data_IF_723389332347
#
_entry.id   IF_723389332347
#
_cell.length_a   1.000
_cell.length_b   1.000
_cell.length_c   1.000
_cell.angle_alpha   90.00
_cell.angle_beta   90.00
_cell.angle_gamma   90.00
#
_symmetry.space_group_name_H-M   'P 1'
#
loop_
_entity.id
_entity.type
_entity.pdbx_description
1 polymer ?
#
# COMPACT_ATOMS: atom_id res chain seq x y z
N UNK A 1 -16.20 -5.98 44.55
CA UNK A 1 -15.59 -5.44 45.39
C UNK A 1 -14.44 -6.31 45.47
N UNK A 2 -13.22 -6.02 44.78
CA UNK A 2 -12.08 -6.84 44.48
C UNK A 2 -10.97 -5.36 44.45
N UNK A 3 -10.12 -5.37 45.65
CA UNK A 3 -9.42 -4.10 46.08
C UNK A 3 -7.89 -4.93 45.37
N UNK A 4 -7.57 -3.25 44.93
CA UNK A 4 -6.38 -2.82 44.29
C UNK A 4 -5.13 -2.87 45.14
N UNK A 5 -4.22 -3.31 45.08
CA UNK A 5 -2.60 -3.21 45.88
C UNK A 5 -2.04 -2.04 45.63
N UNK A 6 -1.74 -0.82 46.31
CA UNK A 6 -0.91 0.37 45.77
C UNK A 6 0.72 -0.31 46.15
N UNK A 7 1.12 -0.29 45.21
CA UNK A 7 2.89 -0.66 45.63
C UNK A 7 3.68 1.45 45.71
N UNK A 8 4.37 1.03 46.63
CA UNK A 8 4.96 2.30 46.94
C UNK A 8 5.85 2.34 46.36
N UNK A 9 6.57 3.97 45.68
CA UNK A 9 7.96 4.00 45.14
C UNK A 9 8.58 4.46 46.41
N UNK A 10 9.90 3.42 46.66
CA UNK A 10 11.34 4.07 47.44
C UNK A 10 12.50 4.51 46.44
N UNK A 11 12.17 5.77 47.05
CA UNK A 11 13.17 6.98 46.70
C UNK A 11 14.56 6.18 47.62
N UNK A 12 15.34 6.30 46.84
CA UNK A 12 16.70 6.10 47.59
C UNK A 12 17.79 6.81 46.77
N UNK A 13 17.90 8.32 47.87
CA UNK A 13 18.89 9.31 47.77
C UNK A 13 20.41 9.09 47.95
N UNK A 14 21.21 8.60 47.38
CA UNK A 14 22.78 9.02 48.08
C UNK A 14 24.17 9.50 46.95
N UNK A 15 24.31 10.66 48.00
CA UNK A 15 25.69 11.05 47.83
C UNK A 15 26.48 11.80 46.94
N UNK A 16 26.69 12.98 46.75
CA UNK A 16 27.36 13.43 46.48
C UNK A 16 29.10 13.36 46.65
N UNK A 17 29.99 13.08 45.63
CA UNK A 17 31.46 13.08 46.24
C UNK A 17 32.44 13.41 44.80
N UNK A 18 32.73 14.80 44.29
CA UNK A 18 33.48 14.64 43.31
C UNK A 18 35.33 14.98 43.81
N UNK A 19 35.70 14.40 42.71
CA UNK A 19 37.12 14.70 42.52
C UNK A 19 37.58 15.90 41.94
N UNK A 20 37.88 16.82 42.34
CA UNK A 20 38.90 17.70 41.43
C UNK A 20 39.78 16.54 40.65
N UNK A 21 40.50 16.25 39.12
CA UNK A 21 41.42 15.73 38.89
C UNK A 21 41.73 16.78 37.98
N UNK A 22 43.04 16.98 37.65
CA UNK A 22 44.16 18.17 36.77
C UNK A 22 43.74 17.48 35.35
N UNK A 23 43.83 18.71 34.94
CA UNK A 23 43.74 18.87 33.23
C UNK A 23 45.58 17.97 32.69
N UNK A 24 45.18 17.39 32.12
CA UNK A 24 46.41 16.99 31.40
C UNK A 24 46.20 17.13 30.20
N UNK A 25 47.12 17.25 28.99
CA UNK A 25 46.97 18.14 27.61
C UNK A 25 46.29 17.66 26.96
N UNK A 26 45.93 18.09 26.27
CA UNK A 26 44.54 17.42 24.61
C UNK A 26 45.33 16.71 23.77
N UNK A 27 44.84 15.05 23.77
CA UNK A 27 44.89 14.44 22.75
C UNK A 27 44.21 14.80 20.97
N UNK A 28 45.57 14.56 20.10
CA UNK A 28 45.22 15.16 18.92
C UNK A 28 43.54 14.25 18.49
N UNK A 29 42.92 15.08 17.82
CA UNK A 29 41.74 14.84 17.55
C UNK A 29 42.06 13.82 16.64
N UNK A 30 41.11 12.27 16.90
CA UNK A 30 41.29 11.05 15.71
C UNK A 30 40.13 11.72 14.42
N UNK A 31 40.29 11.62 13.53
CA UNK A 31 39.23 11.91 12.83
C UNK A 31 37.93 10.90 13.36
N UNK A 32 36.60 11.57 13.14
CA UNK A 32 35.34 10.94 13.72
C UNK A 32 35.09 10.27 12.38
N UNK A 33 34.26 8.59 13.25
CA UNK A 33 34.02 7.88 12.04
C UNK A 33 33.19 8.28 11.18
N UNK A 34 33.65 8.48 9.88
CA UNK A 34 32.46 8.29 8.90
C UNK A 34 31.42 7.52 9.03
N UNK A 35 29.99 8.02 9.49
CA UNK A 35 29.29 7.30 9.23
C UNK A 35 29.31 6.15 8.10
N UNK A 36 29.21 4.95 8.73
CA UNK A 36 29.06 4.06 7.89
C UNK A 36 28.24 3.83 7.17
N UNK A 37 27.76 3.48 5.85
CA UNK A 37 26.76 3.48 4.64
C UNK A 37 25.86 2.53 5.61
N UNK A 38 25.14 3.12 5.86
CA UNK A 38 24.04 1.58 6.55
C UNK A 38 23.64 0.56 5.55
N UNK A 39 23.89 -0.59 5.65
CA UNK A 39 23.47 -1.26 5.00
C UNK A 39 21.94 -1.11 4.43
N UNK A 40 21.74 -1.64 3.38
CA UNK A 40 19.97 -1.36 2.98
C UNK A 40 19.12 -2.24 3.48
N UNK A 41 18.04 -1.59 4.49
CA UNK A 41 17.17 -2.23 5.31
C UNK A 41 16.58 -3.92 4.79
N UNK A 42 16.71 -4.82 5.27
CA UNK A 42 16.34 -6.37 5.05
C UNK A 42 15.37 -6.23 4.31
N UNK A 43 15.29 -7.18 3.07
CA UNK A 43 13.93 -6.85 2.39
C UNK A 43 12.97 -7.36 3.08
N UNK A 44 11.80 -7.77 3.01
CA UNK A 44 10.88 -8.04 3.54
C UNK A 44 9.78 -8.55 2.82
N UNK A 45 10.18 -10.21 3.60
CA UNK A 45 9.59 -11.60 2.63
C UNK A 45 8.60 -11.50 3.15
N UNK A 46 7.27 -11.20 2.03
CA UNK A 46 5.57 -11.20 2.27
C UNK A 46 5.75 -13.25 1.91
N UNK A 47 6.26 -13.73 1.37
CA UNK A 47 6.43 -15.32 0.33
C UNK A 47 5.68 -16.02 1.45
N UNK A 48 5.93 -16.58 2.85
CA UNK A 48 5.52 -17.42 3.65
C UNK A 48 3.77 -17.30 4.00
N UNK A 49 3.73 -15.63 4.29
CA UNK A 49 2.12 -15.26 4.67
C UNK A 49 1.40 -14.90 3.47
N UNK A 50 1.92 -15.02 2.30
CA UNK A 50 1.01 -15.31 1.08
C UNK A 50 0.70 -16.72 0.77
N UNK A 51 1.43 -17.79 0.86
CA UNK A 51 1.06 -19.18 0.95
C UNK A 51 0.36 -19.76 1.77
N UNK A 52 0.15 -19.40 3.38
CA UNK A 52 -0.16 -19.40 4.24
C UNK A 52 -1.94 -19.52 4.12
N UNK A 53 -1.63 -18.30 3.30
CA UNK A 53 -3.15 -17.64 3.20
C UNK A 53 -4.22 -18.25 2.15
N UNK A 54 -3.30 -18.49 1.20
CA UNK A 54 -3.80 -19.15 -0.30
C UNK A 54 -4.02 -20.37 0.53
N UNK A 55 -3.61 -21.46 1.20
CA UNK A 55 -3.57 -22.54 1.74
C UNK A 55 -5.23 -22.39 3.26
N UNK A 56 -4.93 -21.25 3.63
CA UNK A 56 -6.44 -20.78 4.51
C UNK A 56 -7.56 -20.68 3.99
N UNK A 57 -7.09 -19.86 2.77
CA UNK A 57 -8.79 -19.58 1.58
C UNK A 57 -9.35 -20.96 1.40
N UNK A 58 -8.24 -21.60 0.60
CA UNK A 58 -8.42 -23.29 0.26
C UNK A 58 -9.85 -24.04 1.60
N UNK A 59 -8.74 -24.15 2.57
CA UNK A 59 -9.76 -24.49 3.86
C UNK A 59 -11.00 -23.91 4.06
N UNK A 60 -10.93 -22.36 4.03
CA UNK A 60 -12.34 -21.63 4.73
C UNK A 60 -13.44 -21.73 3.14
N UNK A 61 -12.81 -21.98 2.19
CA UNK A 61 -13.73 -22.39 1.07
C UNK A 61 -14.29 -23.64 0.99
N UNK A 62 -13.09 -25.08 1.24
CA UNK A 62 -13.90 -26.09 1.76
C UNK A 62 -14.92 -26.24 2.98
N UNK A 63 -14.36 -25.46 3.93
CA UNK A 63 -15.40 -25.63 5.37
C UNK A 63 -17.09 -25.11 5.16
N UNK A 64 -17.02 -23.83 4.07
CA UNK A 64 -17.92 -22.81 3.35
C UNK A 64 -19.20 -23.85 2.52
N UNK A 65 -18.32 -24.66 1.84
CA UNK A 65 -19.03 -25.69 1.32
C UNK A 65 -20.33 -26.73 1.93
N UNK A 66 -19.49 -26.82 2.91
CA UNK A 66 -20.23 -27.56 3.86
C UNK A 66 -20.95 -27.34 4.36
N UNK A 67 -20.79 -25.63 4.73
CA UNK A 67 -22.30 -25.16 5.66
C UNK A 67 -23.43 -25.52 4.91
N UNK A 68 -24.66 -25.87 6.71
CA UNK A 68 -25.77 -26.17 6.11
C UNK A 68 -27.16 -25.05 6.74
N UNK A 69 -26.43 -24.07 6.23
CA UNK A 69 -27.13 -22.94 6.72
C UNK A 69 -28.71 -22.20 6.55
N UNK A 70 -29.42 -23.48 5.43
CA UNK A 70 -31.13 -23.83 5.92
C UNK A 70 -31.65 -24.35 7.07
N UNK A 71 -30.44 -25.35 7.68
CA UNK A 71 -30.82 -26.03 8.82
C UNK A 71 -30.31 -25.28 10.34
N UNK A 72 -29.88 -23.93 10.17
CA UNK A 72 -29.78 -23.33 11.54
C UNK A 72 -31.00 -22.50 12.01
N UNK A 73 -30.79 -22.81 13.49
CA UNK A 73 -32.29 -22.13 14.47
C UNK A 73 -32.40 -20.57 14.24
N UNK A 74 -32.35 -19.98 13.17
CA UNK A 74 -32.75 -19.02 12.78
C UNK A 74 -33.57 -18.44 11.51
N UNK A 75 -34.05 -17.19 11.80
CA UNK A 75 -35.75 -17.06 10.94
C UNK A 75 -34.60 -16.70 9.68
N UNK A 76 -36.06 -16.86 8.63
CA UNK A 76 -35.30 -16.70 7.38
C UNK A 76 -34.44 -15.70 6.98
N UNK A 77 -34.80 -14.56 7.49
CA UNK A 77 -33.72 -13.33 7.02
C UNK A 77 -31.85 -13.39 7.50
N UNK A 78 -31.93 -13.89 8.54
CA UNK A 78 -30.28 -14.61 9.23
C UNK A 78 -30.19 -15.73 7.96
N UNK A 79 -30.81 -16.72 7.70
CA UNK A 79 -30.78 -17.37 6.91
C UNK A 79 -29.84 -16.89 5.40
N UNK A 80 -30.63 -16.18 4.87
CA UNK A 80 -30.50 -15.47 3.45
C UNK A 80 -29.69 -14.72 3.53
N UNK A 81 -29.30 -13.81 4.89
CA UNK A 81 -27.95 -12.89 5.09
C UNK A 81 -26.80 -13.75 5.12
N UNK A 82 -26.88 -14.81 6.00
CA UNK A 82 -26.03 -16.13 5.85
C UNK A 82 -25.20 -16.59 5.07
N UNK A 83 -26.37 -17.02 4.00
CA UNK A 83 -26.11 -17.51 3.03
C UNK A 83 -25.53 -16.67 1.81
N UNK A 84 -25.70 -15.21 1.46
CA UNK A 84 -25.27 -13.84 0.84
C UNK A 84 -23.67 -14.03 1.20
N UNK A 85 -23.73 -13.63 2.29
CA UNK A 85 -22.50 -13.76 3.03
C UNK A 85 -21.00 -14.69 2.94
N UNK A 86 -21.57 -15.98 2.69
CA UNK A 86 -20.52 -17.31 2.33
C UNK A 86 -20.43 -17.49 0.73
N UNK A 87 -21.51 -16.74 -0.02
CA UNK A 87 -21.12 -16.54 -0.96
C UNK A 87 -20.12 -15.71 -1.40
N UNK A 88 -20.05 -14.41 -1.14
CA UNK A 88 -19.88 -13.56 -1.54
C UNK A 88 -17.75 -14.08 -0.87
N UNK A 89 -17.63 -14.28 0.67
CA UNK A 89 -16.13 -14.81 0.73
C UNK A 89 -16.02 -15.86 -0.17
N UNK A 90 -17.12 -16.77 -0.69
CA UNK A 90 -16.01 -17.73 -1.59
C UNK A 90 -16.24 -16.94 -2.91
N UNK A 91 -16.70 -16.00 -3.41
CA UNK A 91 -16.36 -15.38 -4.72
C UNK A 91 -14.96 -14.92 -4.58
N UNK A 92 -15.11 -14.01 -3.05
CA UNK A 92 -13.57 -13.22 -2.78
C UNK A 92 -12.05 -14.11 -2.46
N UNK A 93 -12.41 -15.61 -2.10
CA UNK A 93 -11.56 -16.52 -2.27
C UNK A 93 -10.58 -17.29 -3.13
N UNK A 94 -11.68 -17.10 -4.32
CA UNK A 94 -11.64 -18.16 -5.63
C UNK A 94 -11.61 -17.15 -6.60
N UNK A 95 -11.96 -15.70 -6.64
CA UNK A 95 -11.05 -14.75 -7.90
C UNK A 95 -10.49 -13.51 -6.92
N UNK A 96 -10.64 -12.75 -6.16
CA UNK A 96 -10.54 -11.38 -5.66
C UNK A 96 -8.77 -11.65 -4.74
N UNK A 97 -8.85 -12.68 -4.10
CA UNK A 97 -7.92 -13.16 -3.27
C UNK A 97 -6.63 -13.36 -3.97
N UNK A 98 -6.81 -14.39 -4.86
CA UNK A 98 -5.58 -14.78 -5.45
C UNK A 98 -5.22 -14.26 -6.49
N UNK A 99 -5.80 -12.99 -7.16
CA UNK A 99 -5.49 -12.00 -7.98
C UNK A 99 -4.73 -11.11 -7.33
N UNK A 100 -5.15 -10.94 -6.06
CA UNK A 100 -4.25 -9.81 -5.37
C UNK A 100 -2.84 -10.71 -4.77
N UNK A 101 -2.88 -11.66 -4.39
CA UNK A 101 -1.90 -12.74 -3.94
C UNK A 101 -0.46 -12.61 -5.02
N UNK A 102 -1.26 -12.54 -6.36
CA UNK A 102 -0.28 -12.55 -7.95
C UNK A 102 0.24 -11.30 -8.13
N UNK A 103 -0.68 -10.82 -7.52
CA UNK A 103 -0.02 -9.04 -7.82
C UNK A 103 1.24 -8.30 -6.86
N UNK A 104 0.90 -8.78 -5.09
CA UNK A 104 2.17 -8.83 -4.97
C UNK A 104 3.46 -9.75 -5.14
N UNK A 105 2.99 -10.82 -5.41
CA UNK A 105 4.16 -11.97 -5.76
C UNK A 105 4.98 -11.28 -7.23
N UNK A 106 4.43 -11.01 -8.38
CA UNK A 106 5.05 -10.10 -9.42
C UNK A 106 5.95 -9.06 -8.52
N UNK A 107 5.29 -8.21 -7.86
CA UNK A 107 5.93 -6.87 -7.36
C UNK A 107 5.72 -7.32 -5.74
N UNK A 108 7.38 -7.82 -5.25
CA UNK A 108 7.06 -7.90 -3.93
C UNK A 108 7.42 -6.76 -3.25
N UNK A 109 8.30 -5.78 -3.35
CA UNK A 109 8.54 -4.51 -2.94
C UNK A 109 7.33 -3.55 -3.71
N UNK A 110 6.19 -3.76 -3.73
CA UNK A 110 5.14 -2.70 -4.17
C UNK A 110 4.56 -2.42 -2.58
N UNK A 111 4.61 -1.21 -1.78
CA UNK A 111 3.65 -0.93 -1.16
C UNK A 111 2.25 -0.96 -1.32
N UNK A 112 1.99 -0.38 -2.77
CA UNK A 112 0.27 -0.07 -2.96
C UNK A 112 -0.23 -1.89 -2.90
N UNK A 113 0.38 -2.58 -3.58
CA UNK A 113 0.39 -3.96 -4.15
C UNK A 113 -0.46 -4.72 -2.97
N UNK A 114 0.75 -4.38 -1.89
CA UNK A 114 0.55 -5.02 -0.45
C UNK A 114 -0.59 -4.56 0.73
N UNK A 115 -0.71 -3.60 0.14
CA UNK A 115 -2.21 -2.51 1.09
C UNK A 115 -3.34 -2.86 0.11
N UNK A 116 -3.57 -2.97 -0.73
CA UNK A 116 -4.41 -4.08 -1.72
C UNK A 116 -4.89 -4.98 -0.79
N UNK A 117 -4.32 -6.21 -1.22
CA UNK A 117 -4.14 -7.28 -0.60
C UNK A 117 -4.47 -7.01 1.24
N UNK A 118 -3.96 -6.48 1.45
CA UNK A 118 -4.00 -6.55 3.69
C UNK A 118 -5.92 -5.60 3.79
N UNK A 119 -6.42 -4.59 2.84
CA UNK A 119 -7.51 -4.02 2.76
C UNK A 119 -8.48 -5.43 2.23
N UNK A 120 -8.23 -5.82 1.38
CA UNK A 120 -8.93 -7.38 0.78
C UNK A 120 -9.15 -8.49 1.71
N UNK A 121 -7.92 -8.63 2.38
CA UNK A 121 -8.11 -9.60 3.96
C UNK A 121 -8.68 -8.96 5.08
N UNK A 122 -8.70 -7.90 5.25
CA UNK A 122 -9.41 -7.29 6.43
C UNK A 122 -10.80 -6.96 6.28
N UNK A 123 -11.42 -6.95 5.01
CA UNK A 123 -12.75 -6.82 5.01
C UNK A 123 -13.23 -8.53 4.70
N UNK A 124 -13.00 -9.38 4.03
CA UNK A 124 -12.72 -10.61 4.36
C UNK A 124 -12.89 -11.03 5.38
N UNK A 125 -11.76 -10.69 6.42
CA UNK A 125 -11.85 -11.04 7.99
C UNK A 125 -13.65 -10.62 8.61
N UNK A 126 -13.46 -9.72 8.28
CA UNK A 126 -15.23 -8.36 9.27
C UNK A 126 -16.09 -9.45 8.48
N UNK A 127 -16.28 -9.87 7.35
CA UNK A 127 -17.74 -10.81 6.96
C UNK A 127 -17.37 -12.15 7.28
N UNK A 128 -16.49 -12.78 7.44
CA UNK A 128 -16.18 -13.92 7.60
C UNK A 128 -16.34 -14.09 9.50
N UNK A 129 -16.15 -13.13 10.10
CA UNK A 129 -16.53 -13.01 11.71
C UNK A 129 -17.56 -12.88 11.82
N UNK A 130 -18.52 -12.18 11.03
CA UNK A 130 -19.72 -11.86 11.23
C UNK A 130 -20.80 -13.14 10.80
N UNK A 131 -20.64 -14.25 9.69
CA UNK A 131 -20.77 -15.67 9.41
C UNK A 131 -20.32 -15.95 10.61
N UNK A 132 -19.37 -16.12 11.33
CA UNK A 132 -18.97 -17.43 12.60
C UNK A 132 -19.79 -16.92 13.99
N UNK A 133 -20.03 -15.32 13.53
CA UNK A 133 -21.11 -15.21 14.79
C UNK A 133 -22.09 -15.69 15.03
N UNK A 134 -22.99 -15.57 13.33
CA UNK A 134 -24.25 -16.03 12.92
C UNK A 134 -24.18 -17.90 13.29
N UNK A 135 -23.21 -18.44 12.59
CA UNK A 135 -23.24 -19.98 13.34
C UNK A 135 -22.91 -20.25 14.61
N UNK A 136 -22.54 -19.42 15.43
CA UNK A 136 -22.56 -19.39 17.28
C UNK A 136 -23.98 -19.59 17.63
N UNK A 137 -24.47 -18.64 17.24
CA UNK A 137 -25.47 -18.01 17.38
C UNK A 137 -26.60 -19.26 17.24
N UNK A 138 -26.97 -19.74 16.21
CA UNK A 138 -28.21 -20.52 15.16
C UNK A 138 -27.13 -21.62 14.82
N UNK A 139 -26.37 -21.91 14.56
CA UNK A 139 -25.66 -23.16 13.82
C UNK A 139 -25.41 -24.35 14.88
N UNK A 140 -25.06 -25.38 14.26
CA UNK A 140 -24.64 -26.80 14.45
C UNK A 140 -23.24 -26.35 15.42
N UNK A 141 -23.26 -26.75 16.52
CA UNK A 141 -21.40 -26.68 17.56
C UNK A 141 -20.30 -26.84 16.86
N UNK A 142 -20.74 -28.03 15.97
CA UNK A 142 -19.24 -28.17 14.78
C UNK A 142 -19.32 -27.44 13.79
N UNK A 143 -19.93 -26.91 13.16
CA UNK A 143 -20.12 -26.25 12.09
C UNK A 143 -19.60 -24.21 12.85
N UNK A 144 -20.24 -24.05 14.51
CA UNK A 144 -19.74 -22.89 14.61
C UNK A 144 -18.02 -22.77 14.96
N UNK A 145 -17.75 -24.15 15.48
CA UNK A 145 -16.45 -23.80 15.93
C UNK A 145 -14.94 -24.67 14.87
N UNK A 146 -15.53 -24.95 13.72
CA UNK A 146 -15.18 -24.76 12.45
C UNK A 146 -14.24 -23.46 11.90
N UNK A 147 -15.60 -22.77 11.86
CA UNK A 147 -15.56 -21.29 11.93
C UNK A 147 -15.07 -20.54 12.03
N UNK A 148 -14.73 -20.55 13.66
CA UNK A 148 -14.36 -20.21 14.72
C UNK A 148 -12.71 -20.09 14.42
N UNK A 149 -12.47 -21.61 14.34
CA UNK A 149 -10.95 -22.00 14.19
C UNK A 149 -10.38 -21.21 12.91
N UNK A 150 -11.42 -21.20 11.89
CA UNK A 150 -10.38 -20.32 10.73
C UNK A 150 -10.53 -19.25 10.64
N UNK A 151 -11.44 -17.75 11.46
CA UNK A 151 -11.19 -17.23 11.66
C UNK A 151 -10.14 -16.55 12.26
N UNK A 152 -9.84 -17.24 13.47
CA UNK A 152 -8.67 -17.10 14.23
C UNK A 152 -7.60 -17.58 13.34
N UNK A 153 -7.35 -18.79 12.50
CA UNK A 153 -6.20 -18.12 11.54
C UNK A 153 -6.01 -17.21 10.61
N UNK A 154 -7.36 -16.98 10.00
CA UNK A 154 -7.18 -15.61 9.39
C UNK A 154 -7.13 -14.30 9.70
N UNK A 155 -7.02 -14.33 11.23
CA UNK A 155 -6.73 -13.28 11.64
C UNK A 155 -4.89 -13.16 12.21
N UNK A 156 -4.65 -14.28 12.52
CA UNK A 156 -3.13 -14.43 12.31
C UNK A 156 -2.36 -13.89 11.23
N UNK A 157 -2.52 -14.51 10.59
CA UNK A 157 -2.26 -13.89 9.09
C UNK A 157 -2.41 -12.84 8.39
N UNK A 158 -3.76 -11.89 8.77
CA UNK A 158 -3.95 -10.78 8.69
C UNK A 158 -3.08 -10.02 9.49
N UNK A 159 -2.73 -10.04 10.61
CA UNK A 159 -2.08 -9.07 11.61
C UNK A 159 -0.21 -9.39 11.35
N UNK A 160 0.10 -10.92 10.83
CA UNK A 160 1.46 -11.01 10.76
C UNK A 160 1.30 -10.04 8.72
N UNK A 161 0.74 -9.93 7.92
CA UNK A 161 0.69 -9.15 6.87
C UNK A 161 0.76 -7.59 7.27
N UNK A 162 -0.13 -6.58 7.99
CA UNK A 162 -0.20 -5.96 8.53
C UNK A 162 1.46 -5.50 9.00
N UNK A 163 2.28 -6.36 10.31
CA UNK A 163 3.40 -6.26 10.68
C UNK A 163 4.37 -6.07 9.29
N UNK A 164 4.10 -6.72 8.78
CA UNK A 164 4.79 -7.02 7.78
C UNK A 164 5.24 -5.36 6.54
N UNK A 165 3.81 -5.22 6.46
CA UNK A 165 3.22 -3.53 5.70
C UNK A 165 4.10 -3.08 6.42
N UNK A 166 3.93 -2.61 7.64
CA UNK A 166 4.25 -1.72 8.31
C UNK A 166 6.43 -1.42 7.86
N UNK A 167 6.89 -2.69 8.07
CA UNK A 167 8.15 -3.17 7.52
C UNK A 167 8.44 -2.37 6.48
N UNK A 168 8.20 -3.04 5.27
CA UNK A 168 8.01 -2.39 4.00
C UNK A 168 7.51 -0.55 3.52
N UNK A 169 6.91 -0.26 4.84
CA UNK A 169 6.64 1.08 4.63
C UNK A 169 7.69 1.92 5.24
N UNK A 170 8.63 1.67 6.44
CA UNK A 170 9.55 1.78 6.76
C UNK A 170 10.67 2.09 5.94
N UNK A 171 10.69 0.73 5.56
CA UNK A 171 11.99 0.50 4.45
C UNK A 171 12.10 1.32 3.25
N UNK A 172 10.63 1.99 2.65
CA UNK A 172 10.48 2.73 1.82
C UNK A 172 10.82 4.27 2.41
N UNK A 173 10.27 4.78 3.04
CA UNK A 173 10.95 5.98 3.96
C UNK A 173 12.56 6.11 4.37
N UNK A 174 12.77 4.84 4.57
CA UNK A 174 14.48 5.00 4.99
C UNK A 174 15.09 5.27 3.35
N UNK A 175 14.78 4.51 2.53
CA UNK A 175 15.40 4.81 0.99
C UNK A 175 15.12 6.25 0.47
N UNK A 176 14.02 6.86 0.84
CA UNK A 176 13.73 8.22 0.21
C UNK A 176 14.34 9.28 1.16
N UNK A 177 14.93 8.95 2.48
CA UNK A 177 15.68 9.74 3.20
C UNK A 177 17.27 9.26 2.38
N UNK A 178 17.66 8.09 2.51
CA UNK A 178 18.56 7.70 1.44
C UNK A 178 19.27 8.57 0.00
N UNK A 179 18.35 8.51 -0.61
CA UNK A 179 18.07 9.14 -1.93
C UNK A 179 18.02 10.69 -2.00
N UNK A 180 17.22 10.90 -1.20
CA UNK A 180 17.95 12.81 -1.07
C UNK A 180 18.45 13.49 -0.64
N UNK A 181 19.37 12.70 0.72
CA UNK A 181 20.74 12.86 0.66
C UNK A 181 21.98 12.77 -0.04
N UNK A 182 21.68 11.47 -0.42
CA UNK A 182 22.58 11.39 -1.76
C UNK A 182 22.45 12.76 -3.24
N UNK A 183 21.39 12.89 -3.31
CA UNK A 183 20.77 13.94 -4.68
C UNK A 183 21.73 15.08 -3.75
N UNK A 184 21.26 15.43 -2.48
CA UNK A 184 21.83 16.64 -1.62
C UNK A 184 23.39 16.79 -1.56
N UNK A 185 24.01 15.96 -1.63
CA UNK A 185 25.74 15.83 -2.08
C UNK A 185 26.42 15.80 -3.46
N UNK A 186 25.04 15.14 -4.20
CA UNK A 186 25.64 15.70 -5.19
C UNK A 186 26.32 16.98 -5.97
N UNK A 187 27.26 17.56 -6.31
CA UNK A 187 27.83 19.10 -6.67
C UNK A 187 26.78 19.21 -7.63
N UNK A 188 26.12 20.33 -8.05
CA UNK A 188 24.76 21.33 -9.12
C UNK A 188 25.68 20.87 -10.20
N UNK A 189 25.05 20.47 -11.23
CA UNK A 189 25.85 20.28 -12.61
C UNK A 189 26.45 21.35 -13.06
N UNK A 190 27.53 21.31 -13.93
CA UNK A 190 28.11 22.76 -14.37
C UNK A 190 26.76 23.37 -15.15
N UNK A 191 27.12 24.70 -14.77
CA UNK A 191 25.99 25.50 -15.81
C UNK A 191 26.15 25.39 -17.57
N UNK A 192 25.03 24.95 -17.87
CA UNK A 192 25.16 24.15 -19.57
C UNK A 192 25.76 25.73 -20.20
N UNK A 193 26.75 26.32 -20.50
CA UNK A 193 27.01 27.33 -21.18
C UNK A 193 26.28 26.97 -22.61
N UNK A 194 25.00 27.76 -22.72
CA UNK A 194 24.25 28.16 -23.70
C UNK A 194 25.55 28.64 -24.79
N UNK A 195 26.37 27.95 -25.37
CA UNK A 195 26.73 29.01 -26.88
C UNK A 195 25.82 29.20 -27.64
N UNK A 196 25.50 30.46 -26.90
CA UNK A 196 24.51 31.14 -27.91
C UNK A 196 25.73 31.62 -28.99
N UNK A 197 25.27 31.09 -30.17
CA UNK A 197 26.46 31.46 -31.78
C UNK A 197 25.81 32.31 -32.02
N UNK A 198 26.80 33.20 -31.61
CA UNK A 198 26.47 35.06 -32.25
C UNK A 198 26.45 34.34 -33.30
N UNK A 199 25.82 34.15 -34.32
CA UNK A 199 25.91 34.43 -35.93
C UNK A 199 26.01 36.22 -36.38
N UNK A 200 27.38 36.32 -36.71
CA UNK A 200 27.59 37.32 -37.51
C UNK A 200 26.54 37.91 -38.28
N UNK A 201 25.57 38.66 -37.71
CA UNK A 201 24.82 39.52 -38.34
C UNK A 201 25.53 40.65 -39.79
N UNK A 202 25.30 39.63 -40.49
CA UNK A 202 25.87 40.18 -41.67
C UNK A 202 25.12 41.57 -42.43
N UNK A 203 25.03 42.41 -42.48
CA UNK A 203 24.28 44.10 -42.89
C UNK A 203 23.67 43.12 -44.31
N UNK A 204 22.36 43.68 -44.08
CA UNK A 204 21.22 43.23 -44.79
C UNK A 204 21.51 43.82 -46.20
N UNK A 205 21.72 42.75 -47.53
CA UNK A 205 21.94 43.65 -49.18
C UNK A 205 20.59 44.15 -49.23
N UNK A 206 20.48 45.07 -49.84
CA UNK A 206 19.52 46.22 -50.61
C UNK A 206 18.43 45.14 -51.20
N UNK A 207 17.68 45.41 -50.81
CA UNK A 207 16.60 44.38 -51.31
C UNK A 207 15.80 45.03 -52.85
N UNK A 208 16.29 45.22 -53.88
CA UNK A 208 15.26 45.72 -55.00
C UNK A 208 13.84 45.35 -54.87
N UNK A 209 12.68 45.94 -54.90
CA UNK A 209 11.80 45.97 -55.27
C UNK A 209 11.24 45.51 -56.45
N UNK A 210 10.42 44.08 -56.23
CA UNK A 210 10.02 43.21 -57.50
C UNK A 210 8.27 43.80 -57.45
N UNK A 211 7.38 44.64 -58.30
CA UNK A 211 6.23 45.12 -58.62
C UNK A 211 5.59 43.55 -58.33
N UNK A 212 3.92 44.22 -57.45
CA UNK A 212 3.17 42.98 -57.27
C UNK A 212 2.13 42.43 -58.37
N UNK A 213 2.06 41.50 -58.43
CA UNK A 213 0.91 40.65 -59.16
C UNK A 213 -0.93 40.55 -58.88
N UNK A 214 -1.92 41.05 -59.58
CA UNK A 214 -2.59 41.04 -58.74
C UNK A 214 -3.89 40.34 -58.43
N UNK A 215 -4.67 40.91 -57.57
CA UNK A 215 -5.74 40.66 -56.44
C UNK A 215 -6.50 39.41 -57.53
N UNK A 216 -6.72 38.16 -57.17
CA UNK A 216 -7.74 37.22 -57.63
C UNK A 216 -8.68 36.87 -56.62
N UNK A 217 -10.23 36.89 -56.47
CA UNK A 217 -11.11 37.05 -55.80
C UNK A 217 -11.45 36.18 -54.93
N UNK A 218 -12.35 36.49 -54.09
CA UNK A 218 -13.31 35.91 -52.76
C UNK A 218 -14.12 35.03 -53.44
N UNK A 219 -14.29 33.48 -52.99
CA UNK A 219 -15.44 32.69 -53.30
C UNK A 219 -15.62 32.47 -51.93
N UNK A 220 -16.96 31.97 -51.79
CA UNK A 220 -17.97 32.27 -50.91
C UNK A 220 -17.98 30.79 -50.30
N UNK A 221 -17.85 30.36 -48.85
CA UNK A 221 -18.60 29.72 -48.06
C UNK A 221 -19.77 28.94 -48.89
N UNK A 222 -20.82 27.78 -49.13
CA UNK A 222 -21.75 27.72 -48.00
C UNK A 222 -21.00 26.33 -46.74
N UNK A 223 -22.11 26.26 -46.09
CA UNK A 223 -22.55 25.80 -45.06
C UNK A 223 -23.06 24.57 -44.67
N UNK A 224 -23.28 23.66 -44.54
CA UNK A 224 -24.86 23.11 -43.81
C UNK A 224 -24.05 21.17 -44.18
N UNK A 225 -24.59 20.76 -43.50
CA UNK A 225 -25.63 20.50 -42.84
C UNK A 225 -25.72 19.14 -41.81
N UNK A 226 -26.36 18.77 -40.52
CA UNK A 226 -27.46 18.22 -40.01
C UNK A 226 -27.11 16.79 -39.25
N UNK A 227 -26.75 16.48 -38.47
CA UNK A 227 -27.67 15.21 -37.59
C UNK A 227 -28.40 14.62 -38.36
N UNK A 228 -28.74 13.25 -38.51
CA UNK A 228 -30.10 13.02 -37.69
C UNK A 228 -29.69 11.64 -36.41
N UNK A 229 -30.02 12.36 -35.54
CA UNK A 229 -30.57 10.94 -34.53
C UNK A 229 -31.99 9.82 -35.67
N UNK A 230 -31.85 8.85 -34.90
CA UNK A 230 -33.12 7.93 -34.45
C UNK A 230 -33.36 6.84 -33.57
N UNK A 231 -34.75 7.65 -33.30
CA UNK A 231 -35.49 7.00 -32.64
C UNK A 231 -35.77 6.03 -32.30
N UNK A 232 -36.00 5.16 -31.16
CA UNK A 232 -37.25 4.27 -30.80
C UNK A 232 -37.84 3.24 -31.14
N UNK A 233 -38.01 2.89 -31.71
CA UNK A 233 -39.48 1.64 -31.41
C UNK A 233 -39.70 -0.03 -30.91
N UNK A 234 -40.24 -0.30 -30.24
CA UNK A 234 -40.80 -1.93 -29.94
C UNK A 234 -40.02 -2.94 -28.78
#
# INVERSE_FOLDING_TARGET
MKKIPVILLSTVLLGLSLPVKAQAPAPVASPAPVPSLTAPPPAVDLTPSLNQLQQTAGTISLNLSRLRIEKWKADGSVKRQSQADADSITRNLTSALPSLIDQVRANPQSLAAAVKLYRNVNALYDVFGGLAEMAEAFGPKGESATLAADAGTLDRIRRDIGDKLEKLAAGADSEILRLRAEVASKPPPPPTRIIIDEEEEKPPKPVRKKPAPPKKPVETKPAENTSPSPAITK
#
